data_IF_472822679447
#
_entry.id   IF_472822679447
#
_cell.length_a   1.000
_cell.length_b   1.000
_cell.length_c   1.000
_cell.angle_alpha   90.00
_cell.angle_beta   90.00
_cell.angle_gamma   90.00
#
_symmetry.space_group_name_H-M   'P 1'
#
loop_
_entity.id
_entity.type
_entity.pdbx_description
1 polymer ?
#
# COMPACT_ATOMS: atom_id res chain seq x y z
N UNK A 1 3.87 4.24 25.18
CA UNK A 1 3.36 5.34 24.13
C UNK A 1 3.42 6.81 24.31
N UNK A 2 2.35 6.58 25.65
CA UNK A 2 2.55 8.09 25.99
C UNK A 2 3.62 9.00 26.39
N UNK A 3 4.64 8.06 26.95
CA UNK A 3 5.81 9.00 27.73
C UNK A 3 6.80 9.53 26.19
N UNK A 4 6.33 8.63 25.05
CA UNK A 4 7.60 8.71 23.87
C UNK A 4 6.97 9.82 23.01
N UNK A 5 5.26 9.82 23.02
CA UNK A 5 4.76 11.07 22.18
C UNK A 5 4.96 12.39 22.97
N UNK A 6 5.45 12.58 24.33
CA UNK A 6 5.30 13.71 24.90
C UNK A 6 6.82 14.24 24.74
N UNK A 7 7.56 13.22 24.35
CA UNK A 7 9.38 13.36 24.15
C UNK A 7 9.22 13.69 22.47
N UNK A 8 8.11 13.42 21.98
CA UNK A 8 7.89 13.33 20.12
C UNK A 8 7.24 14.79 20.32
N UNK A 9 6.50 15.57 21.04
CA UNK A 9 6.09 16.85 21.12
C UNK A 9 6.93 18.03 21.32
N UNK A 10 8.11 17.53 22.25
CA UNK A 10 9.22 18.47 22.66
C UNK A 10 10.03 18.56 21.37
N UNK A 11 10.59 17.41 20.28
CA UNK A 11 11.23 17.40 19.36
C UNK A 11 10.67 18.13 18.35
N UNK A 12 9.12 18.10 18.03
CA UNK A 12 8.41 18.89 16.96
C UNK A 12 8.46 20.19 17.67
N UNK A 13 8.86 21.14 18.43
CA UNK A 13 8.41 22.11 19.21
C UNK A 13 9.88 22.87 18.89
N UNK A 14 11.03 22.18 19.16
CA UNK A 14 12.07 22.74 18.49
C UNK A 14 13.20 22.26 17.50
N UNK A 15 12.82 21.42 16.85
CA UNK A 15 12.72 21.62 15.39
C UNK A 15 11.92 22.51 14.53
N UNK A 16 11.10 23.45 15.09
CA UNK A 16 10.75 24.03 14.30
C UNK A 16 9.44 23.73 13.84
N UNK A 17 9.10 22.65 13.56
CA UNK A 17 8.02 21.74 12.83
C UNK A 17 6.58 22.94 12.67
N UNK A 18 6.11 23.55 13.79
CA UNK A 18 4.96 24.53 13.75
C UNK A 18 5.25 25.77 12.62
N UNK A 19 6.17 26.06 12.45
CA UNK A 19 6.58 27.24 11.79
C UNK A 19 5.82 27.11 10.42
N UNK A 20 5.58 26.02 9.96
CA UNK A 20 5.15 25.60 8.72
C UNK A 20 3.40 24.64 8.81
N UNK A 21 3.90 23.56 10.21
CA UNK A 21 2.67 23.10 10.11
C UNK A 21 1.72 22.89 11.12
N UNK A 22 0.13 23.13 10.85
CA UNK A 22 -0.69 23.16 11.78
C UNK A 22 -1.28 22.36 12.58
N UNK A 23 -1.31 22.23 13.99
CA UNK A 23 -1.82 21.38 15.16
C UNK A 23 -2.93 21.72 15.85
N UNK A 24 -4.11 21.24 15.68
CA UNK A 24 -5.51 22.02 16.65
C UNK A 24 -5.93 22.91 16.35
N UNK A 25 -5.87 23.75 15.36
CA UNK A 25 -5.88 25.03 14.85
C UNK A 25 -4.48 26.45 15.27
N UNK A 26 -3.19 25.40 15.60
CA UNK A 26 -1.91 26.33 15.88
C UNK A 26 -0.83 26.07 15.21
N UNK A 27 -0.24 26.84 14.67
CA UNK A 27 0.85 26.88 14.05
C UNK A 27 0.68 27.30 12.44
N UNK A 28 1.55 27.08 11.43
CA UNK A 28 1.79 27.81 9.94
C UNK A 28 0.37 26.86 9.40
N UNK A 29 0.47 27.74 7.89
CA UNK A 29 -0.42 27.53 7.06
C UNK A 29 0.57 26.87 5.52
N UNK A 30 1.56 27.00 5.63
CA UNK A 30 2.70 26.23 4.54
C UNK A 30 2.24 24.72 4.14
N UNK A 31 2.49 24.35 5.50
CA UNK A 31 2.63 22.71 5.09
C UNK A 31 1.25 21.95 5.54
N UNK A 32 0.70 20.93 5.09
CA UNK A 32 -0.90 20.53 5.88
C UNK A 32 -1.01 20.18 7.49
N UNK A 33 -2.32 20.70 7.56
CA UNK A 33 -3.06 19.72 9.02
C UNK A 33 -2.38 18.92 9.36
N UNK A 34 -1.72 18.56 10.66
CA UNK A 34 -1.44 17.48 11.26
C UNK A 34 -2.29 17.12 12.20
N UNK A 35 -3.43 17.69 12.52
CA UNK A 35 -4.40 17.43 13.53
C UNK A 35 -4.88 16.04 13.25
N UNK A 36 -5.06 15.37 12.00
CA UNK A 36 -5.68 13.74 12.00
C UNK A 36 -3.86 12.86 11.65
N UNK A 37 -2.94 13.56 12.13
CA UNK A 37 -1.84 12.72 10.92
C UNK A 37 -2.08 11.17 11.71
N UNK A 38 -2.40 11.19 13.24
CA UNK A 38 -2.40 9.70 12.91
C UNK A 38 -3.80 8.99 12.85
N UNK A 39 -4.37 9.64 12.27
CA UNK A 39 -5.74 9.00 11.43
C UNK A 39 -5.53 7.63 10.42
N UNK A 40 -4.08 8.67 9.42
CA UNK A 40 -3.70 8.11 8.40
C UNK A 40 -3.34 6.52 8.24
N UNK A 41 -3.59 5.80 8.25
CA UNK A 41 -3.45 4.01 8.68
C UNK A 41 -2.12 3.77 7.66
N UNK A 42 -1.96 4.26 6.40
CA UNK A 42 -0.67 3.70 6.32
C UNK A 42 0.70 4.60 6.73
N UNK A 43 0.36 5.81 7.19
CA UNK A 43 1.63 6.38 8.30
C UNK A 43 1.81 5.90 9.45
N UNK A 44 2.37 5.01 9.52
CA UNK A 44 3.33 3.93 11.14
C UNK A 44 4.63 5.08 10.58
N UNK A 45 5.11 4.08 11.51
CA UNK A 45 6.33 4.76 12.59
C UNK A 45 7.44 4.65 11.38
N UNK A 46 7.60 3.80 10.56
CA UNK A 46 8.74 4.11 10.27
C UNK A 46 8.41 4.83 8.00
N UNK A 47 7.32 4.62 7.97
CA UNK A 47 6.71 5.87 7.32
C UNK A 47 7.52 7.51 7.75
N UNK A 48 7.16 8.01 9.05
CA UNK A 48 7.10 8.97 8.98
C UNK A 48 8.58 9.15 9.48
N UNK A 49 9.38 7.90 10.09
CA UNK A 49 10.74 8.41 9.89
C UNK A 49 11.15 8.53 8.74
N UNK A 50 11.30 7.59 7.57
CA UNK A 50 11.46 7.62 6.17
C UNK A 50 10.74 9.35 5.80
N UNK A 51 10.02 9.78 5.96
CA UNK A 51 9.68 11.16 5.77
C UNK A 51 10.12 12.40 6.64
N UNK A 52 10.79 12.11 7.44
CA UNK A 52 11.53 13.33 8.06
C UNK A 52 12.61 12.94 7.84
N UNK A 53 13.63 12.00 7.28
CA UNK A 53 14.68 12.22 6.48
C UNK A 53 14.71 12.23 5.33
N UNK A 54 13.82 12.15 4.57
CA UNK A 54 13.74 11.98 3.27
C UNK A 54 12.23 12.11 2.50
N UNK A 55 11.36 12.76 2.44
CA UNK A 55 10.20 13.83 2.18
C UNK A 55 9.55 13.11 1.04
N UNK A 56 10.36 13.69 0.24
CA UNK A 56 10.71 13.51 -1.61
C UNK A 56 10.43 12.08 -1.48
N UNK A 57 10.85 10.99 -0.58
CA UNK A 57 11.25 9.74 -1.46
C UNK A 57 9.48 9.15 -0.71
N UNK A 58 8.63 10.06 -0.32
CA UNK A 58 7.52 8.48 0.02
C UNK A 58 6.72 9.86 -0.01
N UNK A 59 6.70 11.45 -0.13
CA UNK A 59 5.74 12.13 -1.14
C UNK A 59 6.26 13.43 -1.79
N UNK A 60 5.82 12.57 -2.87
CA UNK A 60 6.62 13.26 -4.25
C UNK A 60 6.26 14.82 -3.97
N UNK A 61 7.34 15.62 -4.62
CA UNK A 61 6.98 16.73 -4.86
C UNK A 61 6.86 17.47 -3.43
N UNK A 62 7.19 16.75 -2.35
CA UNK A 62 7.50 17.72 -1.01
C UNK A 62 8.43 18.60 -0.98
N UNK A 63 8.15 20.15 -0.48
CA UNK A 63 9.04 20.97 0.06
C UNK A 63 8.85 20.78 1.61
N UNK A 64 8.74 19.71 2.15
CA UNK A 64 9.21 19.58 3.96
C UNK A 64 10.61 19.55 3.64
N UNK A 65 11.73 20.18 4.55
CA UNK A 65 13.30 20.28 4.86
C UNK A 65 13.57 18.03 5.01
N UNK A 66 14.04 18.14 4.70
CA UNK A 66 15.20 16.72 5.39
C UNK A 66 15.56 17.11 6.80
N UNK A 67 15.19 16.04 7.85
CA UNK A 67 15.79 16.42 9.00
C UNK A 67 17.07 15.22 9.39
N UNK A 68 17.84 15.74 10.17
CA UNK A 68 19.16 14.71 10.35
C UNK A 68 18.91 14.56 12.06
N UNK A 69 17.68 13.64 12.02
CA UNK A 69 17.36 13.12 13.55
C UNK A 69 17.33 11.83 14.61
N UNK A 70 18.43 12.08 15.43
CA UNK A 70 18.90 10.94 16.08
C UNK A 70 17.62 9.64 16.31
N UNK A 71 18.17 8.66 16.36
CA UNK A 71 17.09 7.41 15.88
C UNK A 71 15.90 7.51 17.36
N UNK A 72 16.17 8.06 18.87
CA UNK A 72 14.96 8.49 19.60
C UNK A 72 14.58 9.54 19.33
N UNK A 73 14.91 10.62 18.77
CA UNK A 73 14.63 11.79 18.52
C UNK A 73 13.40 11.41 17.29
N UNK A 74 13.59 10.78 16.36
CA UNK A 74 12.96 9.97 15.68
C UNK A 74 11.80 9.36 15.74
N UNK A 75 12.04 8.40 16.40
CA UNK A 75 11.20 7.71 17.22
C UNK A 75 9.74 8.30 18.16
N UNK A 76 10.49 8.92 18.84
CA UNK A 76 9.53 10.25 19.60
C UNK A 76 8.90 10.83 18.63
N UNK A 77 9.50 11.55 17.60
CA UNK A 77 8.87 12.35 16.71
C UNK A 77 7.74 11.77 15.99
N UNK A 78 7.97 10.67 15.42
CA UNK A 78 6.92 9.53 14.54
C UNK A 78 5.61 8.97 15.58
N UNK A 79 5.83 8.82 16.77
CA UNK A 79 5.50 8.84 18.44
C UNK A 79 3.94 9.60 18.23
N UNK A 80 4.57 11.05 18.02
CA UNK A 80 3.76 11.81 18.71
C UNK A 80 2.64 12.24 17.26
N UNK A 81 3.66 12.00 15.88
CA UNK A 81 2.16 12.27 14.87
C UNK A 81 1.48 10.83 14.67
N UNK A 82 1.55 9.91 15.25
CA UNK A 82 0.66 9.01 15.71
C UNK A 82 -0.27 9.36 16.29
N UNK A 83 0.01 9.70 17.37
CA UNK A 83 -0.53 10.05 18.77
C UNK A 83 -1.78 11.04 18.22
N UNK A 84 -1.61 12.27 16.64
CA UNK A 84 -2.78 12.86 16.58
C UNK A 84 -3.88 12.68 16.28
N UNK A 85 -4.46 12.05 16.90
CA UNK A 85 -6.26 12.03 16.21
C UNK A 85 -7.25 12.97 16.92
N UNK A 86 -7.77 13.60 15.97
CA UNK A 86 -9.00 15.13 16.59
C UNK A 86 -10.13 14.40 16.45
N UNK A 87 -10.04 13.42 15.60
CA UNK A 87 -11.59 12.53 15.69
C UNK A 87 -10.73 10.70 15.33
N UNK A 88 -12.27 10.25 16.30
CA UNK A 88 -11.94 8.71 16.17
C UNK A 88 -12.86 8.27 14.60
N UNK A 89 -11.92 7.62 13.97
CA UNK A 89 -12.36 6.55 12.54
C UNK A 89 -13.18 5.88 13.45
N UNK A 90 -14.28 5.45 12.83
CA UNK A 90 -15.09 3.87 12.94
C UNK A 90 -13.83 2.31 12.90
N UNK A 91 -14.21 1.72 13.93
CA UNK A 91 -12.87 0.72 14.11
C UNK A 91 -12.85 0.01 12.88
N UNK A 92 -13.79 -0.34 12.01
CA UNK A 92 -14.62 -0.76 11.18
C UNK A 92 -13.60 -0.42 9.94
N UNK A 93 -13.99 1.21 9.77
CA UNK A 93 -13.25 1.82 8.41
C UNK A 93 -11.82 1.41 8.78
N UNK A 94 -11.23 2.28 10.02
CA UNK A 94 -9.83 1.91 9.70
C UNK A 94 -9.28 0.13 10.09
N UNK A 95 -10.09 -0.63 10.41
CA UNK A 95 -9.98 -2.21 9.65
C UNK A 95 -9.95 -2.04 7.81
N UNK A 96 -10.86 -1.45 7.26
CA UNK A 96 -11.42 -1.87 5.89
C UNK A 96 -10.13 -1.10 5.44
N UNK A 97 -9.65 0.05 5.36
CA UNK A 97 -8.52 0.36 5.35
C UNK A 97 -7.13 -0.16 5.45
N UNK A 98 -7.03 -0.18 6.03
CA UNK A 98 -5.88 -1.56 6.39
C UNK A 98 -5.78 -2.42 5.59
N UNK A 99 -6.97 -3.48 5.74
CA UNK A 99 -6.85 -4.54 4.47
C UNK A 99 -7.08 -4.37 2.95
N UNK A 100 -7.34 -3.04 2.88
CA UNK A 100 -6.94 -2.35 1.52
C UNK A 100 -5.38 -2.52 1.15
N UNK A 101 -5.38 -1.40 1.79
CA UNK A 101 -3.49 -1.77 2.16
C UNK A 101 -2.78 -3.36 1.79
N UNK A 102 -2.81 -4.06 2.75
CA UNK A 102 -2.68 -5.41 2.43
C UNK A 102 -2.55 -6.10 1.38
N UNK A 103 -4.20 -5.98 0.65
CA UNK A 103 -4.40 -6.70 -0.23
C UNK A 103 -4.07 -5.86 -1.71
N UNK A 104 -3.62 -4.54 -1.78
CA UNK A 104 -3.15 -3.90 -2.89
C UNK A 104 -1.49 -4.77 -2.89
N UNK A 105 -0.88 -4.52 -1.12
CA UNK A 105 0.28 -5.21 -1.14
C UNK A 105 0.52 -6.43 -2.02
N UNK A 106 -0.22 -7.14 -1.57
CA UNK A 106 -0.13 -9.14 -1.78
C UNK A 106 -0.62 -8.70 -3.30
N UNK A 107 -1.43 -8.27 -3.71
CA UNK A 107 -1.84 -7.86 -5.35
C UNK A 107 -0.23 -7.25 -6.06
N UNK A 108 0.51 -7.02 -5.99
CA UNK A 108 1.46 -6.11 -6.65
C UNK A 108 2.63 -7.78 -6.37
N UNK A 109 2.68 -8.42 -6.25
CA UNK A 109 3.28 -9.73 -5.47
C UNK A 109 2.92 -10.76 -6.81
N UNK A 110 1.46 -10.68 -6.86
CA UNK A 110 0.95 -11.78 -7.61
C UNK A 110 0.90 -11.09 -9.00
N UNK A 111 0.83 -9.42 -9.25
CA UNK A 111 0.66 -8.76 -10.45
C UNK A 111 2.21 -9.10 -10.78
N UNK A 112 3.57 -9.21 -10.62
CA UNK A 112 4.85 -9.47 -10.52
C UNK A 112 5.16 -10.83 -11.46
N UNK A 113 4.61 -11.35 -10.34
CA UNK A 113 4.48 -12.79 -11.06
C UNK A 113 3.96 -13.41 -12.19
N UNK A 114 2.51 -12.98 -12.18
CA UNK A 114 2.15 -13.16 -13.77
C UNK A 114 2.86 -12.10 -14.58
N UNK A 115 3.66 -11.02 -14.31
CA UNK A 115 4.06 -10.43 -15.45
C UNK A 115 5.41 -11.28 -15.69
N UNK A 116 6.35 -11.75 -14.84
CA UNK A 116 7.53 -12.47 -15.02
C UNK A 116 7.16 -13.85 -16.22
N UNK A 117 5.53 -14.48 -16.58
CA UNK A 117 5.53 -15.70 -16.52
C UNK A 117 5.06 -15.40 -18.04
N UNK A 118 5.17 -13.69 -18.38
CA UNK A 118 5.21 -12.85 -19.95
C UNK A 118 3.54 -12.76 -20.05
N UNK A 119 2.81 -13.01 -19.28
CA UNK A 119 1.33 -12.42 -19.54
C UNK A 119 1.27 -11.05 -19.90
N UNK A 120 -0.15 -10.37 -20.19
CA UNK A 120 -0.03 -8.92 -19.92
C UNK A 120 -1.04 -8.81 -18.64
N UNK A 121 -0.61 -7.63 -18.12
CA UNK A 121 -1.13 -7.32 -16.52
C UNK A 121 -1.63 -6.04 -16.53
N UNK A 122 -1.98 -5.13 -18.07
CA UNK A 122 -2.21 -3.86 -18.23
C UNK A 122 -3.41 -3.38 -17.86
N UNK A 123 -4.76 -4.38 -17.23
CA UNK A 123 -5.68 -4.15 -17.13
C UNK A 123 -5.89 -4.21 -15.69
N UNK A 124 -4.76 -4.68 -14.89
CA UNK A 124 -4.30 -5.17 -13.27
C UNK A 124 -3.42 -4.34 -12.80
N UNK A 125 -3.18 -3.55 -13.89
CA UNK A 125 -2.45 -2.41 -13.33
C UNK A 125 -3.05 -1.37 -13.35
N UNK A 126 -3.90 -1.06 -14.21
CA UNK A 126 -5.19 -0.09 -13.77
C UNK A 126 -5.90 -0.15 -12.69
N UNK A 127 -6.19 -1.05 -12.51
CA UNK A 127 -7.40 -1.12 -11.33
C UNK A 127 -6.66 -0.95 -9.82
N UNK A 128 -5.11 -1.56 -9.81
CA UNK A 128 -4.13 -1.31 -9.04
C UNK A 128 -3.98 -0.19 -8.81
N UNK A 129 -3.34 0.55 -9.68
CA UNK A 129 -3.38 2.64 -9.56
C UNK A 129 -4.56 2.86 -9.06
N UNK A 130 -5.69 2.62 -9.57
CA UNK A 130 -6.99 3.03 -9.08
C UNK A 130 -7.37 2.55 -7.51
N UNK A 131 -6.90 1.56 -6.82
CA UNK A 131 -6.94 1.40 -5.77
C UNK A 131 -6.24 1.97 -4.61
N UNK A 132 -4.96 2.33 -4.81
CA UNK A 132 -3.55 3.43 -4.38
C UNK A 132 -4.35 4.91 -4.45
N UNK A 133 -4.95 4.91 -5.64
CA UNK A 133 -5.90 6.38 -5.61
C UNK A 133 -6.83 6.65 -4.72
N UNK A 134 -7.91 5.43 -4.52
CA UNK A 134 -8.55 5.53 -3.78
C UNK A 134 -8.09 5.57 -1.94
N UNK A 135 -7.07 4.84 -1.48
CA UNK A 135 -6.29 5.13 -0.57
C UNK A 135 -5.88 6.22 -0.34
N UNK A 136 -5.00 7.15 -1.40
CA UNK A 136 -4.91 8.27 -1.29
C UNK A 136 -5.69 9.38 -1.08
N UNK A 137 -7.19 8.83 -1.62
CA UNK A 137 -7.77 10.46 -1.53
C UNK A 137 -8.48 10.11 -0.34
N UNK A 138 -8.76 8.97 0.26
CA UNK A 138 -9.03 8.59 1.64
C UNK A 138 -8.06 9.56 2.55
N UNK A 139 -6.87 9.08 2.58
CA UNK A 139 -6.11 10.21 3.56
C UNK A 139 -6.20 11.71 3.21
N UNK A 140 -6.35 11.84 1.95
CA UNK A 140 -6.71 13.88 1.95
C UNK A 140 -7.63 13.96 2.19
N UNK A 141 -8.75 13.16 2.40
CA UNK A 141 -10.31 13.15 3.19
C UNK A 141 -10.36 13.40 4.70
N UNK A 142 -9.41 12.32 5.34
CA UNK A 142 -8.79 12.48 6.26
C UNK A 142 -8.09 13.82 6.76
N UNK A 143 -7.29 14.24 5.88
CA UNK A 143 -6.79 15.82 6.51
C UNK A 143 -7.76 16.98 6.52
N UNK A 144 -8.40 16.73 5.21
CA UNK A 144 -10.06 17.61 5.55
C UNK A 144 -10.61 17.61 5.77
N UNK A 145 -10.94 16.47 6.97
CA UNK A 145 -12.08 16.54 8.17
C UNK A 145 -13.09 15.68 7.44
N UNK A 146 -13.19 15.45 5.93
CA UNK A 146 -14.64 14.69 5.57
C UNK A 146 -14.66 13.24 5.57
N UNK A 147 -15.25 13.18 6.86
CA UNK A 147 -16.01 12.07 7.30
C UNK A 147 -16.45 11.15 6.41
N UNK A 148 -17.84 11.85 5.96
CA UNK A 148 -18.75 11.04 5.05
C UNK A 148 -18.09 10.50 3.87
N UNK A 149 -16.83 11.24 3.04
CA UNK A 149 -16.33 10.59 1.89
C UNK A 149 -15.43 9.80 2.32
N UNK A 150 -14.91 9.88 3.15
CA UNK A 150 -13.83 8.50 4.28
C UNK A 150 -14.53 7.17 3.62
N UNK A 151 -15.76 7.27 4.20
CA UNK A 151 -16.74 6.00 4.21
C UNK A 151 -16.73 5.47 2.81
N UNK A 152 -17.09 6.14 1.92
CA UNK A 152 -17.70 5.78 0.29
C UNK A 152 -16.42 5.35 0.06
N UNK A 153 -14.77 5.72 -0.23
CA UNK A 153 -14.20 5.77 -0.80
C UNK A 153 -13.16 4.32 -0.02
N UNK A 154 -13.66 4.25 1.16
CA UNK A 154 -12.69 2.90 1.83
C UNK A 154 -14.10 1.41 1.04
N UNK A 155 -15.54 1.40 1.00
CA UNK A 155 -15.84 1.01 0.39
C UNK A 155 -15.71 0.90 -0.93
N UNK A 156 -15.23 1.60 -2.08
CA UNK A 156 -14.28 1.83 -3.31
C UNK A 156 -13.02 0.80 -3.10
N UNK A 157 -12.37 1.30 -1.91
CA UNK A 157 -10.87 1.04 -2.56
C UNK A 157 -11.27 -1.10 -1.79
N UNK A 158 -12.23 -1.45 -1.02
CA UNK A 158 -12.19 -2.56 -0.79
C UNK A 158 -12.89 -3.38 -1.62
N UNK A 159 -13.98 -2.89 -2.40
CA UNK A 159 -14.24 -3.51 -3.61
C UNK A 159 -13.27 -3.98 -5.00
N UNK A 160 -12.58 -2.65 -5.40
CA UNK A 160 -11.36 -2.86 -6.16
C UNK A 160 -10.34 -3.49 -5.93
N UNK A 161 -10.12 -3.87 -4.72
CA UNK A 161 -8.96 -4.98 -3.95
C UNK A 161 -9.15 -6.10 -4.42
N UNK A 162 -10.37 -6.37 -3.79
CA UNK A 162 -11.66 -7.15 -4.37
C UNK A 162 -11.35 -8.72 -5.65
N UNK A 163 -11.28 -7.27 -6.72
CA UNK A 163 -11.57 -7.84 -7.95
C UNK A 163 -10.42 -7.82 -8.63
N UNK A 164 -8.79 -7.12 -7.96
CA UNK A 164 -7.52 -7.45 -7.77
C UNK A 164 -7.28 -8.63 -7.82
N UNK A 165 -7.22 -9.25 -6.70
CA UNK A 165 -7.41 -10.52 -6.21
C UNK A 165 -7.85 -11.25 -6.58
N UNK A 166 -8.98 -11.62 -7.41
CA UNK A 166 -9.91 -12.02 -8.21
C UNK A 166 -9.44 -12.60 -9.65
N UNK A 167 -8.99 -11.57 -10.03
CA UNK A 167 -8.24 -11.36 -11.09
C UNK A 167 -7.01 -12.11 -11.07
N UNK A 168 -6.01 -11.44 -9.93
CA UNK A 168 -4.92 -12.67 -9.82
C UNK A 168 -5.14 -13.72 -9.88
N UNK A 169 -6.10 -13.96 -9.16
CA UNK A 169 -6.35 -15.87 -8.84
C UNK A 169 -6.56 -16.52 -10.40
N UNK A 170 -7.50 -15.70 -10.97
CA UNK A 170 -8.13 -16.56 -12.30
C UNK A 170 -6.74 -16.25 -13.10
N UNK A 171 -5.68 -16.15 -13.10
CA UNK A 171 -5.02 -15.97 -13.86
C UNK A 171 -3.86 -17.27 -13.43
N UNK A 172 -3.38 -17.22 -12.23
CA UNK A 172 -3.11 -18.66 -11.55
C UNK A 172 -3.78 -19.70 -12.14
N UNK A 173 -4.86 -19.61 -12.18
CA UNK A 173 -5.79 -20.89 -12.98
C UNK A 173 -5.54 -21.07 -13.53
N UNK A 174 -5.40 -19.96 -14.72
CA UNK A 174 -5.53 -20.00 -16.10
C UNK A 174 -3.73 -20.59 -16.27
N UNK A 175 -3.29 -19.92 -15.89
CA UNK A 175 -1.30 -20.60 -15.82
C UNK A 175 -1.53 -22.25 -15.27
N UNK A 176 -1.93 -22.54 -14.33
CA UNK A 176 -1.97 -24.08 -14.00
C UNK A 176 -2.90 -24.69 -15.22
N UNK A 177 -3.69 -24.36 -15.47
CA UNK A 177 -4.41 -25.13 -16.63
C UNK A 177 -3.60 -25.29 -18.06
N UNK A 178 -2.91 -24.55 -18.73
CA UNK A 178 -1.76 -24.36 -19.64
C UNK A 178 -0.61 -25.27 -18.70
N UNK A 179 -0.26 -25.54 -18.33
CA UNK A 179 0.86 -25.95 -17.75
C UNK A 179 0.62 -27.15 -17.94
N UNK A 180 -0.66 -27.81 -17.04
CA UNK A 180 -1.28 -29.37 -17.26
C UNK A 180 -1.49 -29.78 -18.51
N UNK A 181 -2.00 -28.77 -19.06
CA UNK A 181 -2.24 -29.43 -21.05
C UNK A 181 -1.15 -29.40 -21.36
N UNK A 182 0.07 -28.77 -21.27
CA UNK A 182 1.49 -28.62 -21.81
C UNK A 182 2.09 -30.02 -21.49
N UNK A 183 2.00 -30.15 -20.32
CA UNK A 183 2.43 -32.08 -19.77
C UNK A 183 2.17 -33.03 -20.67
N UNK A 184 0.34 -32.83 -20.69
CA UNK A 184 -0.28 -33.95 -21.10
C UNK A 184 0.04 -34.19 -22.97
N UNK A 185 0.35 -33.03 -23.38
CA UNK A 185 0.84 -32.75 -24.67
C UNK A 185 2.62 -33.37 -24.91
N UNK A 186 2.93 -33.36 -24.13
CA UNK A 186 4.54 -33.99 -23.83
C UNK A 186 4.60 -35.51 -23.71
N UNK A 187 3.79 -35.93 -22.94
CA UNK A 187 3.38 -36.75 -22.66
C UNK A 187 3.18 -38.25 -23.82
N UNK A 188 1.92 -37.61 -24.50
CA UNK A 188 1.07 -38.13 -25.72
C UNK A 188 2.25 -37.90 -26.50
N UNK A 189 2.99 -36.85 -27.03
CA UNK A 189 3.99 -36.99 -28.48
C UNK A 189 5.31 -38.10 -27.93
N UNK A 190 5.74 -38.00 -26.47
CA UNK A 190 6.19 -39.25 -26.22
C UNK A 190 6.09 -40.91 -26.16
N UNK A 191 4.85 -41.26 -25.80
CA UNK A 191 3.76 -42.34 -26.24
C UNK A 191 4.18 -42.80 -27.56
N UNK A 192 3.51 -41.30 -28.16
CA UNK A 192 3.72 -41.32 -30.04
C UNK A 192 5.53 -42.23 -30.20
N UNK A 193 6.09 -41.22 -29.43
CA UNK A 193 7.12 -41.54 -30.59
C UNK A 193 7.87 -42.92 -30.28
N UNK A 194 7.76 -43.49 -28.68
CA UNK A 194 7.85 -44.70 -28.09
C UNK A 194 7.02 -46.26 -29.32
N UNK A 195 5.64 -45.48 -29.20
CA UNK A 195 5.26 -47.07 -30.52
C UNK A 195 5.86 -46.71 -32.43
N UNK A 196 6.01 -45.56 -32.19
CA UNK A 196 6.85 -45.46 -33.79
C UNK A 196 7.59 -46.15 -33.67
N UNK A 197 8.76 -45.87 -32.52
CA UNK A 197 10.13 -47.00 -32.27
C UNK A 197 10.16 -48.33 -32.36
N UNK A 198 9.09 -48.47 -31.66
CA UNK A 198 8.79 -50.77 -31.89
C UNK A 198 8.41 -50.98 -32.88
N UNK A 199 7.37 -50.15 -33.66
CA UNK A 199 6.77 -50.48 -34.76
C UNK A 199 7.98 -50.33 -35.93
N UNK A 200 9.05 -49.67 -36.14
CA UNK A 200 10.38 -50.09 -36.77
C UNK A 200 11.31 -51.04 -36.54
N UNK A 201 11.05 -51.30 -35.37
CA UNK A 201 11.99 -52.55 -34.71
C UNK A 201 11.39 -54.06 -35.10
N UNK A 202 10.53 -53.98 -35.25
CA UNK A 202 9.31 -55.47 -35.67
C UNK A 202 8.85 -55.20 -37.52
N UNK A 203 9.41 -54.31 -38.13
CA UNK A 203 9.73 -54.39 -39.85
C UNK A 203 11.53 -54.58 -40.21
#
# INVERSE_FOLDING_TARGET
MEKLSAIGKEVYDLKGCSGCHKIAGIGGDLGPDLSNEGNIVSHDMEWHKRHFREPQSVVSGSTMPAFDLPGPESDALSAYMISLKSAELPKDIERNIKMAHERLDEARHGIDEIKKKGFNVDHIEVKYAQGWTHLETINNMIYTHNLTGVYQETEAAINITREITQDVLSYKKELDHRVIQSIILIVLLAIIAVLIFIKLLIL
#
